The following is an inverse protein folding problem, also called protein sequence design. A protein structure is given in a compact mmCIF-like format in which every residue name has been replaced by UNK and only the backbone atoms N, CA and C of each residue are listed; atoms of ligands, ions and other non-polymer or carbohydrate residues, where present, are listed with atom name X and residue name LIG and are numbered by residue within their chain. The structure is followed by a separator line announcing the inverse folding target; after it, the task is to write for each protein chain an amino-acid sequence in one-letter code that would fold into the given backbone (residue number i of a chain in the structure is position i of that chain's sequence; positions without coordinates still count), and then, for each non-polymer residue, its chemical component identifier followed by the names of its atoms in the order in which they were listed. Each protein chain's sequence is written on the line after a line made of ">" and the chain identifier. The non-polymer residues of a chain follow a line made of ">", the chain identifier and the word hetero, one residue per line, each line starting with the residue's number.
data_IF_674603985313
#
_entry.id   IF_674603985313
#
_cell.length_a   1.000
_cell.length_b   1.000
_cell.length_c   1.000
_cell.angle_alpha   90.00
_cell.angle_beta   90.00
_cell.angle_gamma   90.00
#
_symmetry.space_group_name_H-M   'P 1'
#
loop_
_entity.id
_entity.type
_entity.pdbx_description
1 polymer ?
#
# COMPACT_ATOMS: atom_id res chain seq x y z
N UNK A 1 65.73 52.65 4.75
CA UNK A 1 66.26 51.53 5.30
C UNK A 1 64.27 50.90 4.81
N UNK A 2 63.87 50.43 3.82
CA UNK A 2 62.73 50.06 3.22
C UNK A 2 61.80 49.41 4.24
N UNK A 3 61.06 49.37 4.98
CA UNK A 3 59.68 47.97 5.88
C UNK A 3 58.55 48.25 4.28
N UNK A 4 58.58 46.69 4.00
CA UNK A 4 57.60 46.41 2.99
C UNK A 4 56.68 45.63 4.11
N UNK A 5 55.27 46.36 4.07
CA UNK A 5 54.05 45.54 4.30
C UNK A 5 53.44 44.44 3.55
N UNK A 6 53.68 43.89 3.61
CA UNK A 6 52.87 42.72 3.04
C UNK A 6 51.62 42.30 3.67
N UNK A 7 50.22 42.51 3.03
CA UNK A 7 49.15 41.84 3.35
C UNK A 7 48.85 40.74 2.53
N UNK A 8 48.88 40.01 3.60
CA UNK A 8 48.51 38.15 2.82
C UNK A 8 46.68 38.54 2.97
N UNK A 9 45.93 38.80 1.92
CA UNK A 9 44.50 38.62 1.67
C UNK A 9 44.06 36.64 1.32
N UNK A 10 43.49 36.10 2.61
CA UNK A 10 42.95 35.11 2.11
C UNK A 10 41.49 35.28 1.31
N UNK A 11 41.69 34.57 -0.08
CA UNK A 11 40.65 34.49 -0.98
C UNK A 11 40.11 32.91 -0.16
N UNK A 12 38.78 33.30 0.69
CA UNK A 12 38.39 32.06 0.82
C UNK A 12 36.80 31.77 -0.28
N UNK A 13 37.69 30.77 -1.25
CA UNK A 13 37.12 30.06 -2.46
C UNK A 13 35.78 29.33 -1.70
N UNK A 14 34.59 30.09 -1.81
CA UNK A 14 33.65 29.11 -1.53
C UNK A 14 32.97 28.40 -2.40
N UNK A 15 33.17 27.13 -2.80
CA UNK A 15 32.75 26.00 -3.64
C UNK A 15 31.51 25.85 -3.32
N UNK A 16 30.45 26.27 -3.68
CA UNK A 16 29.50 25.35 -3.96
C UNK A 16 28.79 24.22 -4.15
N UNK A 17 29.00 23.43 -3.67
CA UNK A 17 28.87 21.65 -4.17
C UNK A 17 27.04 22.21 -4.38
N UNK A 18 26.44 21.68 -5.79
CA UNK A 18 25.57 21.43 -6.02
C UNK A 18 24.89 20.16 -5.89
N UNK A 19 24.12 20.00 -4.35
CA UNK A 19 23.47 18.53 -4.30
C UNK A 19 22.71 18.33 -4.80
N UNK A 20 23.13 17.74 -6.37
CA UNK A 20 21.29 17.44 -6.55
C UNK A 20 20.46 16.63 -5.85
N UNK A 21 19.74 17.10 -4.91
CA UNK A 21 18.77 16.14 -4.34
C UNK A 21 17.98 15.58 -5.26
N UNK A 22 17.81 13.79 -5.09
CA UNK A 22 16.74 12.88 -5.67
C UNK A 22 15.24 13.20 -5.33
N UNK A 23 14.39 13.22 -6.13
CA UNK A 23 13.30 14.11 -5.79
C UNK A 23 12.24 12.82 -4.90
N UNK A 24 12.13 13.39 -3.81
CA UNK A 24 11.50 12.32 -2.90
C UNK A 24 10.14 12.09 -3.20
N UNK A 25 9.19 11.89 -4.53
CA UNK A 25 8.00 12.19 -5.15
C UNK A 25 8.55 11.02 -6.41
N UNK A 26 7.66 10.09 -6.42
CA UNK A 26 7.51 9.16 -7.41
C UNK A 26 6.18 9.10 -7.96
N UNK A 27 6.35 8.95 -9.37
CA UNK A 27 5.34 9.17 -10.54
C UNK A 27 4.63 7.63 -10.42
N UNK A 28 3.10 7.63 -10.38
CA UNK A 28 2.17 6.08 -9.59
C UNK A 28 1.31 6.53 -11.04
N UNK A 29 1.65 5.31 -12.18
CA UNK A 29 0.60 4.82 -13.51
C UNK A 29 -0.95 4.48 -12.48
N UNK A 30 -1.96 4.80 -12.70
CA UNK A 30 -2.68 4.17 -12.27
C UNK A 30 -3.61 3.57 -13.35
N UNK A 31 -4.95 2.94 -13.37
CA UNK A 31 -5.73 2.17 -14.10
C UNK A 31 -6.42 3.67 -14.74
N UNK A 32 -7.06 3.37 -16.30
CA UNK A 32 -7.86 4.00 -17.13
C UNK A 32 -7.11 5.01 -17.36
N UNK A 33 -5.46 4.93 -17.52
CA UNK A 33 -4.19 5.97 -17.77
C UNK A 33 -4.36 7.65 -16.91
N UNK A 34 -4.84 7.10 -15.52
CA UNK A 34 -4.94 8.04 -14.67
C UNK A 34 -2.81 8.11 -13.86
N UNK A 35 -2.52 8.99 -13.82
CA UNK A 35 -1.24 9.50 -12.96
C UNK A 35 -1.41 10.66 -11.92
N UNK A 36 -0.60 9.91 -11.07
CA UNK A 36 -0.16 11.65 -9.72
C UNK A 36 0.96 10.77 -9.22
N UNK A 37 1.80 11.79 -8.66
CA UNK A 37 2.90 11.95 -7.74
C UNK A 37 2.15 11.27 -6.28
N UNK A 38 3.51 10.49 -5.85
CA UNK A 38 3.17 10.15 -4.56
C UNK A 38 4.52 10.52 -4.06
N UNK A 39 4.78 10.81 -2.75
CA UNK A 39 5.84 10.81 -1.67
C UNK A 39 6.13 9.35 -1.12
N UNK A 40 7.49 9.08 -1.59
CA UNK A 40 8.52 7.35 -1.38
C UNK A 40 7.97 6.96 0.29
N UNK A 41 7.90 7.60 1.12
CA UNK A 41 7.58 6.95 2.14
C UNK A 41 6.02 6.69 2.70
N UNK A 42 5.17 6.63 1.94
CA UNK A 42 3.60 6.39 1.50
C UNK A 42 3.61 4.75 1.11
N UNK A 43 2.83 3.97 2.25
CA UNK A 43 2.89 2.90 1.94
C UNK A 43 1.72 2.37 1.08
N UNK A 44 1.78 1.74 0.00
CA UNK A 44 0.87 1.81 -0.79
C UNK A 44 -0.24 0.00 -0.43
N UNK A 45 -1.67 -0.26 -0.43
CA UNK A 45 -1.97 -0.82 0.11
C UNK A 45 -2.31 -2.79 -0.51
N UNK A 46 -1.80 -3.38 -0.27
CA UNK A 46 -1.77 -4.91 -0.69
C UNK A 46 -3.03 -5.25 -1.33
N UNK A 47 -3.16 -5.77 -2.12
CA UNK A 47 -4.73 -6.04 -3.05
C UNK A 47 -5.68 -6.94 -1.64
N UNK A 48 -5.56 -7.63 -1.02
CA UNK A 48 -6.14 -8.08 0.52
C UNK A 48 -6.24 -7.07 1.31
N UNK A 49 -5.46 -6.04 1.53
CA UNK A 49 -6.17 -4.91 2.19
C UNK A 49 -7.16 -4.13 1.49
N UNK A 50 -7.06 -3.99 0.31
CA UNK A 50 -8.03 -2.85 -0.42
C UNK A 50 -9.21 -4.04 -0.49
N UNK A 51 -9.77 -5.49 -1.27
CA UNK A 51 -10.40 -6.35 -0.85
C UNK A 51 -11.36 -6.25 0.59
N UNK A 52 -10.68 -6.13 1.71
CA UNK A 52 -11.06 -6.13 2.71
C UNK A 52 -11.71 -4.74 3.30
N UNK A 53 -10.97 -3.57 2.73
CA UNK A 53 -11.58 -2.20 3.13
C UNK A 53 -12.52 -2.34 2.37
N UNK A 54 -12.76 -2.31 0.86
CA UNK A 54 -14.15 -2.38 -0.05
C UNK A 54 -15.02 -2.81 0.35
N UNK A 55 -15.01 -4.44 0.79
CA UNK A 55 -16.14 -4.92 1.28
C UNK A 55 -16.34 -4.84 2.59
N UNK A 56 -15.55 -4.38 3.44
CA UNK A 56 -16.33 -3.55 4.72
C UNK A 56 -17.35 -2.03 4.54
N UNK A 57 -16.43 -1.34 3.37
CA UNK A 57 -16.58 -0.70 3.29
C UNK A 57 -19.04 -0.87 2.68
N UNK A 58 -18.49 -1.65 1.96
CA UNK A 58 -19.78 -2.12 1.08
C UNK A 58 -21.01 -2.57 2.28
N UNK A 59 -20.35 -3.59 2.77
CA UNK A 59 -21.14 -4.04 4.12
C UNK A 59 -21.89 -2.80 5.46
N UNK A 60 -21.10 -2.09 5.49
CA UNK A 60 -21.71 -0.57 6.58
C UNK A 60 -22.70 0.10 5.83
N UNK A 61 -22.47 0.29 4.61
CA UNK A 61 -23.39 1.32 3.72
C UNK A 61 -24.60 0.05 3.52
N UNK A 62 -24.87 -1.08 3.18
CA UNK A 62 -25.73 -1.72 2.98
C UNK A 62 -26.46 -1.87 4.23
N UNK A 63 -25.63 -2.32 5.22
CA UNK A 63 -26.73 -2.33 6.66
C UNK A 63 -27.26 -1.17 7.11
N UNK A 64 -26.38 0.01 6.39
CA UNK A 64 -27.99 1.42 7.07
C UNK A 64 -28.54 1.79 5.56
N UNK A 65 -28.60 1.05 4.87
CA UNK A 65 -30.05 1.35 3.56
C UNK A 65 -29.30 2.62 3.03
N UNK A 66 -27.85 2.57 2.86
CA UNK A 66 -27.70 3.58 2.13
C UNK A 66 -27.28 3.36 0.79
N UNK A 67 -28.08 3.78 -0.19
CA UNK A 67 -27.36 3.32 -1.71
C UNK A 67 -26.24 3.87 -2.32
N UNK A 68 -25.71 3.29 -2.76
CA UNK A 68 -24.24 3.64 -3.49
C UNK A 68 -23.81 3.25 -4.72
N UNK A 69 -23.32 4.60 -5.54
CA UNK A 69 -22.95 4.44 -6.83
C UNK A 69 -21.62 2.58 -7.14
N UNK A 70 -21.67 1.89 -7.69
CA UNK A 70 -21.12 0.60 -8.29
C UNK A 70 -19.59 1.61 -9.01
N UNK A 71 -18.72 1.19 -7.64
CA UNK A 71 -17.33 1.54 -7.88
C UNK A 71 -16.39 0.14 -7.39
N UNK A 72 -15.00 0.51 -7.93
CA UNK A 72 -13.98 0.14 -7.81
C UNK A 72 -12.86 0.87 -7.23
N UNK A 73 -12.08 0.17 -6.18
CA UNK A 73 -11.02 0.62 -5.59
C UNK A 73 -9.86 0.37 -5.89
N UNK A 74 -9.16 0.32 -6.93
CA UNK A 74 -7.83 0.04 -7.26
C UNK A 74 -6.39 0.29 -6.17
N UNK A 75 -6.46 1.03 -5.88
CA UNK A 75 -5.25 2.07 -5.23
C UNK A 75 -5.62 3.06 -3.93
N UNK A 76 -5.06 2.54 -3.16
CA UNK A 76 -4.83 3.28 -1.65
C UNK A 76 -3.35 3.15 -1.20
N UNK A 77 -3.18 4.21 -0.35
CA UNK A 77 -2.05 3.91 0.02
C UNK A 77 -2.06 4.83 1.68
N UNK A 78 -1.42 5.04 2.50
CA UNK A 78 -1.27 5.53 3.72
C UNK A 78 0.23 6.46 3.76
N UNK A 79 -0.03 6.99 4.91
CA UNK A 79 1.23 7.71 5.58
C UNK A 79 1.33 7.82 7.10
N UNK A 80 1.95 6.69 7.20
CA UNK A 80 2.22 6.22 9.09
C UNK A 80 3.16 7.46 10.01
N UNK A 81 2.72 7.87 11.31
CA UNK A 81 4.09 8.12 12.11
C UNK A 81 5.10 7.29 12.38
N UNK A 82 5.70 7.31 12.98
CA UNK A 82 6.73 6.69 13.41
C UNK A 82 6.63 5.73 14.50
N UNK A 83 5.00 5.67 15.15
CA UNK A 83 4.11 4.81 16.19
C UNK A 83 3.28 4.04 15.22
N UNK A 84 3.53 4.03 13.88
CA UNK A 84 2.36 3.27 12.79
C UNK A 84 1.02 4.01 12.64
N UNK A 85 1.08 5.91 13.64
CA UNK A 85 -0.32 6.21 13.20
C UNK A 85 -0.30 6.36 11.75
N UNK A 86 -1.96 6.46 11.15
CA UNK A 86 -2.17 6.91 10.59
C UNK A 86 -2.21 8.46 10.65
N UNK A 87 -1.56 9.10 9.20
CA UNK A 87 -1.56 10.79 9.40
C UNK A 87 -1.97 10.79 7.92
N UNK A 88 -1.84 10.14 7.51
CA UNK A 88 -2.35 10.31 5.74
C UNK A 88 -3.06 9.28 5.10
N UNK A 89 -4.26 9.39 4.39
CA UNK A 89 -4.73 8.40 3.15
C UNK A 89 -4.65 9.58 2.01
N UNK A 90 -4.71 8.02 0.97
CA UNK A 90 -5.07 8.18 -0.21
C UNK A 90 -5.69 7.14 -0.51
N UNK A 91 -6.55 7.25 -2.10
CA UNK A 91 -7.39 6.03 -2.58
C UNK A 91 -7.87 7.24 -3.96
N UNK A 92 -7.76 6.02 -4.66
CA UNK A 92 -8.39 6.12 -6.04
C UNK A 92 -9.95 5.54 -6.29
N UNK A 93 -11.07 5.36 -5.96
CA UNK A 93 -11.99 5.04 -6.20
C UNK A 93 -12.48 5.23 -8.14
N UNK A 94 -12.95 3.98 -9.00
CA UNK A 94 -13.68 4.63 -10.08
C UNK A 94 -14.64 4.56 -10.30
N UNK A 95 -15.82 4.92 -10.99
CA UNK A 95 -17.43 4.96 -11.33
C UNK A 95 -17.29 4.32 -13.01
N UNK A 96 -17.63 3.04 -13.38
CA UNK A 96 -17.46 2.56 -14.56
C UNK A 96 -18.69 3.07 -15.16
N UNK A 97 -19.60 2.69 -14.70
CA UNK A 97 -20.82 2.88 -15.13
C UNK A 97 -21.52 4.67 -15.30
N UNK A 98 -20.66 5.52 -14.86
CA UNK A 98 -21.17 6.99 -14.81
C UNK A 98 -20.50 7.62 -16.01
N UNK A 99 -21.93 8.36 -16.80
CA UNK A 99 -21.71 8.82 -17.94
C UNK A 99 -20.87 10.15 -18.53
N UNK A 100 -21.70 11.18 -17.49
CA UNK A 100 -20.92 12.22 -17.22
C UNK A 100 -19.71 12.46 -17.74
N UNK A 101 -18.90 13.27 -18.66
CA UNK A 101 -17.65 13.81 -19.65
C UNK A 101 -17.07 15.12 -19.10
N UNK A 102 -16.03 15.28 -19.30
CA UNK A 102 -15.48 16.36 -19.33
C UNK A 102 -15.67 17.79 -19.93
N UNK A 103 -16.58 17.50 -21.19
CA UNK A 103 -17.37 18.05 -21.62
C UNK A 103 -18.67 18.42 -20.65
N UNK A 104 -18.94 17.61 -20.07
CA UNK A 104 -20.28 17.97 -19.32
C UNK A 104 -20.17 18.93 -18.06
N UNK A 105 -18.58 18.44 -17.60
CA UNK A 105 -17.75 19.17 -16.15
C UNK A 105 -17.78 20.62 -16.46
N UNK A 106 -17.32 20.74 -18.31
CA UNK A 106 -16.76 21.99 -17.97
C UNK A 106 -18.11 23.34 -18.29
N UNK A 107 -19.02 22.49 -18.84
CA UNK A 107 -20.33 22.87 -19.17
C UNK A 107 -21.13 23.78 -17.45
N UNK A 108 -20.68 22.52 -16.83
CA UNK A 108 -21.91 22.98 -15.29
C UNK A 108 -21.70 24.29 -14.58
N UNK A 109 -22.68 24.54 -14.67
CA UNK A 109 -22.99 25.86 -13.47
C UNK A 109 -22.77 26.06 -12.85
N UNK A 110 -23.12 27.11 -11.98
CA UNK A 110 -22.72 27.31 -10.86
C UNK A 110 -23.91 26.45 -9.58
N UNK A 111 -25.19 26.23 -10.59
CA UNK A 111 -26.21 25.40 -9.61
C UNK A 111 -26.15 24.28 -9.68
N UNK A 112 -25.32 23.42 -10.79
CA UNK A 112 -24.81 22.24 -10.69
C UNK A 112 -23.98 22.10 -9.65
N UNK A 113 -23.25 22.55 -9.33
CA UNK A 113 -21.68 22.88 -8.50
C UNK A 113 -22.36 23.11 -6.90
N UNK A 114 -23.34 23.85 -6.71
CA UNK A 114 -24.27 23.63 -5.55
C UNK A 114 -25.06 22.55 -5.14
N UNK A 115 -25.50 21.93 -6.12
CA UNK A 115 -26.75 20.55 -5.95
C UNK A 115 -25.74 19.52 -5.83
N UNK A 116 -24.50 19.65 -6.80
CA UNK A 116 -23.44 18.25 -6.18
C UNK A 116 -23.13 18.74 -5.06
N UNK A 117 -22.67 19.43 -4.46
CA UNK A 117 -22.17 19.69 -3.17
C UNK A 117 -23.30 19.60 -2.10
N UNK A 118 -24.84 19.76 -2.52
CA UNK A 118 -25.58 19.52 -0.92
C UNK A 118 -25.82 17.80 -1.23
N UNK A 119 -25.91 16.96 -2.54
CA UNK A 119 -25.69 15.88 -2.61
C UNK A 119 -24.56 14.62 -1.40
N UNK A 120 -23.43 15.77 -2.15
CA UNK A 120 -22.50 15.12 -1.92
C UNK A 120 -22.40 15.14 -0.15
N UNK A 121 -22.86 16.25 0.61
CA UNK A 121 -23.14 16.81 2.11
C UNK A 121 -23.77 15.86 3.01
N UNK A 122 -25.07 15.63 2.00
CA UNK A 122 -25.95 14.34 2.71
C UNK A 122 -25.68 13.50 2.98
N UNK A 123 -24.92 12.81 1.58
CA UNK A 123 -24.64 11.12 1.57
C UNK A 123 -22.77 10.82 2.42
N UNK A 124 -22.42 12.29 2.47
CA UNK A 124 -21.14 12.35 3.19
C UNK A 124 -21.65 11.83 5.04
N UNK A 125 -22.36 12.97 5.48
CA UNK A 125 -23.04 13.10 6.80
C UNK A 125 -23.60 11.75 7.20
N UNK A 126 -24.61 11.45 6.39
CA UNK A 126 -25.04 9.65 6.58
C UNK A 126 -24.00 8.47 6.62
N UNK A 127 -23.04 8.59 4.96
CA UNK A 127 -22.48 7.41 5.70
C UNK A 127 -20.87 7.21 6.35
N UNK A 128 -20.82 9.07 6.99
CA UNK A 128 -19.87 9.16 8.12
C UNK A 128 -20.42 8.65 9.71
N UNK A 129 -21.78 8.77 9.65
CA UNK A 129 -22.49 8.65 10.53
C UNK A 129 -22.42 6.70 11.03
N UNK A 130 -22.92 6.20 10.00
CA UNK A 130 -23.13 4.67 9.39
C UNK A 130 -21.16 4.01 10.37
N UNK A 131 -20.56 4.83 9.65
CA UNK A 131 -18.85 4.47 10.68
C UNK A 131 -18.91 4.73 11.94
N UNK A 132 -20.06 5.20 12.74
CA UNK A 132 -19.88 6.13 14.02
C UNK A 132 -18.86 7.57 14.10
N UNK A 133 -18.30 7.89 12.98
CA UNK A 133 -17.80 8.93 12.72
C UNK A 133 -18.94 10.32 12.75
N UNK A 134 -18.43 11.51 12.99
CA UNK A 134 -18.97 12.42 12.77
C UNK A 134 -18.21 13.52 11.67
N UNK A 135 -18.62 14.42 10.59
CA UNK A 135 -18.32 15.67 9.95
C UNK A 135 -18.07 16.88 11.17
N UNK A 136 -17.12 17.75 10.73
CA UNK A 136 -17.14 18.55 12.40
C UNK A 136 -17.04 19.74 11.25
N UNK A 137 -16.40 19.82 10.02
CA UNK A 137 -16.90 21.06 9.34
C UNK A 137 -17.09 20.97 8.05
N UNK A 138 -18.14 21.63 7.05
CA UNK A 138 -18.08 21.25 5.45
C UNK A 138 -17.62 22.78 4.80
N UNK A 139 -16.45 22.39 4.14
CA UNK A 139 -16.32 23.47 3.56
C UNK A 139 -16.27 23.72 1.82
N UNK A 140 -17.83 23.27 1.77
CA UNK A 140 -17.66 22.53 0.61
C UNK A 140 -17.57 22.44 -0.63
N UNK A 141 -17.88 22.73 -2.20
CA UNK A 141 -17.48 21.87 -3.17
C UNK A 141 -17.17 22.88 -4.19
N UNK A 142 -16.04 23.28 -4.76
CA UNK A 142 -15.91 23.92 -5.94
C UNK A 142 -15.09 23.21 -7.32
N UNK A 143 -15.54 23.80 -8.53
CA UNK A 143 -15.13 23.69 -9.50
C UNK A 143 -13.98 24.11 -10.37
N UNK A 144 -13.49 23.32 -10.40
CA UNK A 144 -11.71 24.17 -10.81
C UNK A 144 -11.00 23.60 -12.14
N UNK A 145 -9.76 23.90 -12.54
CA UNK A 145 -9.22 23.08 -13.07
C UNK A 145 -8.03 22.72 -12.74
N UNK A 146 -7.39 21.37 -13.15
CA UNK A 146 -5.87 20.83 -12.47
C UNK A 146 -5.30 19.88 -14.14
N UNK A 147 -4.02 20.96 -14.52
CA UNK A 147 -3.80 20.54 -15.55
C UNK A 147 -4.40 20.24 -16.76
N UNK A 148 -5.48 21.15 -17.13
CA UNK A 148 -6.48 20.80 -18.13
C UNK A 148 -7.52 20.05 -17.74
N UNK A 149 -7.64 19.29 -16.75
CA UNK A 149 -8.74 18.48 -16.73
C UNK A 149 -9.67 19.74 -15.67
N UNK A 150 -10.95 19.36 -15.85
CA UNK A 150 -11.99 20.20 -15.09
C UNK A 150 -12.53 19.27 -14.14
N UNK A 151 -12.34 19.59 -12.28
CA UNK A 151 -12.57 19.11 -10.91
C UNK A 151 -13.42 19.57 -10.61
N UNK A 152 -13.97 18.64 -9.35
CA UNK A 152 -15.02 19.48 -8.69
C UNK A 152 -13.85 19.00 -7.47
N UNK A 153 -14.10 19.78 -6.62
CA UNK A 153 -12.91 19.84 -4.85
C UNK A 153 -13.73 19.70 -4.11
N UNK A 154 -14.13 18.82 -3.25
CA UNK A 154 -14.99 18.49 -1.94
C UNK A 154 -13.58 18.96 -1.21
N UNK A 155 -14.05 19.62 0.19
CA UNK A 155 -13.38 19.84 1.16
C UNK A 155 -14.13 19.80 2.45
N UNK A 156 -13.76 18.93 3.49
CA UNK A 156 -14.41 18.72 4.54
C UNK A 156 -13.29 18.03 6.34
N UNK A 157 -13.75 18.05 7.13
CA UNK A 157 -13.23 17.81 7.74
C UNK A 157 -14.07 16.75 8.97
N UNK A 158 -13.71 16.01 9.34
CA UNK A 158 -13.85 14.43 10.27
C UNK A 158 -13.48 14.27 10.90
N UNK A 159 -13.83 13.63 12.44
CA UNK A 159 -13.34 12.52 13.55
C UNK A 159 -12.42 11.79 12.91
N UNK A 160 -11.32 11.53 13.58
CA UNK A 160 -10.31 10.05 13.15
C UNK A 160 -11.11 9.28 13.92
N UNK A 161 -11.32 7.68 12.91
CA UNK A 161 -12.00 6.47 13.74
C UNK A 161 -11.24 6.06 14.89
N UNK A 162 -10.03 6.20 15.57
CA UNK A 162 -9.27 5.11 16.26
C UNK A 162 -8.82 6.01 17.46
N UNK A 163 -9.15 7.85 17.08
CA UNK A 163 -8.32 8.25 18.21
C UNK A 163 -8.57 9.78 18.29
N UNK A 164 -8.47 10.55 19.39
CA UNK A 164 -9.03 11.59 19.31
C UNK A 164 -7.91 12.76 18.04
N UNK A 165 -8.63 13.39 17.52
CA UNK A 165 -8.17 14.70 16.47
C UNK A 165 -9.21 14.12 15.19
N UNK A 166 -8.96 15.40 14.14
CA UNK A 166 -9.62 15.72 12.67
C UNK A 166 -8.95 15.02 11.76
N UNK A 167 -9.57 14.83 10.78
CA UNK A 167 -8.83 14.77 9.43
C UNK A 167 -9.48 15.81 8.76
N UNK A 168 -8.83 16.35 7.58
CA UNK A 168 -9.64 17.18 6.45
C UNK A 168 -9.03 16.03 5.55
N UNK A 169 -10.27 16.03 4.96
CA UNK A 169 -10.61 15.40 3.74
C UNK A 169 -10.68 16.03 2.69
N UNK A 170 -10.17 15.85 1.17
CA UNK A 170 -10.26 16.64 0.19
C UNK A 170 -10.41 15.40 -0.87
N UNK A 171 -11.54 15.48 -1.85
CA UNK A 171 -12.33 14.04 -2.99
C UNK A 171 -12.23 15.42 -3.93
N UNK A 172 -11.27 14.98 -4.94
CA UNK A 172 -11.29 15.85 -6.37
C UNK A 172 -11.79 14.72 -7.24
N UNK A 173 -12.87 15.06 -7.54
CA UNK A 173 -14.31 14.15 -8.63
C UNK A 173 -13.87 14.70 -10.32
N UNK A 174 -13.66 13.89 -11.25
CA UNK A 174 -13.35 13.67 -11.94
C UNK A 174 -14.20 13.00 -13.06
N UNK A 175 -15.18 13.66 -14.05
CA UNK A 175 -16.04 13.21 -14.91
C UNK A 175 -15.76 12.95 -16.37
N UNK A 176 -15.43 12.17 -16.68
CA UNK A 176 -15.05 11.35 -17.78
C UNK A 176 -15.26 10.16 -18.19
N UNK A 177 -16.25 9.84 -18.27
CA UNK A 177 -17.48 8.30 -18.74
C UNK A 177 -16.83 7.64 -18.18
N UNK A 178 -16.44 6.74 -18.70
CA UNK A 178 -15.89 4.85 -18.25
C UNK A 178 -14.59 5.36 -17.54
N UNK A 179 -14.08 6.45 -17.44
CA UNK A 179 -12.84 6.67 -16.74
C UNK A 179 -13.02 7.70 -15.85
N UNK A 180 -14.46 8.05 -15.25
CA UNK A 180 -14.68 8.43 -13.77
C UNK A 180 -14.09 7.94 -12.48
N UNK A 181 -13.49 9.11 -12.03
CA UNK A 181 -12.74 8.64 -10.69
C UNK A 181 -13.18 9.95 -9.63
N UNK A 182 -12.88 8.77 -8.32
CA UNK A 182 -12.62 10.13 -6.87
C UNK A 182 -11.00 9.86 -6.56
N UNK A 183 -10.31 11.06 -6.53
CA UNK A 183 -9.13 10.90 -5.76
C UNK A 183 -9.22 11.61 -4.23
N UNK A 184 -9.62 10.37 -3.61
CA UNK A 184 -9.28 11.20 -1.94
C UNK A 184 -8.04 11.05 -1.23
N UNK A 185 -7.71 12.10 -0.93
CA UNK A 185 -6.83 12.78 -0.49
C UNK A 185 -7.22 13.49 1.14
N UNK A 186 -6.85 12.56 2.87
CA UNK A 186 -6.89 13.38 3.65
C UNK A 186 -5.86 13.20 4.37
N UNK A 187 -5.44 14.52 5.38
CA UNK A 187 -4.44 14.20 6.41
C UNK A 187 -5.29 14.43 7.67
N UNK A 188 -4.58 14.43 9.41
CA UNK A 188 -4.64 14.60 9.78
C UNK A 188 -4.09 16.08 9.78
N UNK A 189 -5.34 17.17 10.46
CA UNK A 189 -5.08 18.30 10.72
C UNK A 189 -4.06 19.11 12.08
N UNK A 190 -3.82 17.95 12.93
CA UNK A 190 -2.21 18.46 13.80
C UNK A 190 -0.97 18.21 12.73
N UNK A 191 -1.10 17.58 11.79
CA UNK A 191 0.18 17.19 11.11
C UNK A 191 -0.21 18.44 9.76
N UNK A 192 -1.19 19.19 9.64
CA UNK A 192 -1.65 20.13 8.33
C UNK A 192 -0.06 20.96 8.21
N UNK A 193 0.80 21.53 8.37
CA UNK A 193 2.12 22.19 8.86
C UNK A 193 2.93 21.26 7.54
N UNK A 194 2.95 19.95 7.70
CA UNK A 194 3.98 19.15 6.68
C UNK A 194 2.88 18.51 5.40
N UNK A 195 1.73 17.94 6.46
CA UNK A 195 1.31 17.11 4.88
C UNK A 195 -0.03 17.96 3.98
N UNK A 196 -0.18 19.39 4.16
CA UNK A 196 -0.76 20.11 3.50
C UNK A 196 -0.10 20.07 1.96
N UNK A 197 1.48 20.45 1.99
CA UNK A 197 1.50 21.03 0.70
C UNK A 197 2.28 19.72 0.16
N UNK A 198 2.65 18.45 1.31
CA UNK A 198 2.62 17.38 0.20
C UNK A 198 1.07 17.15 -0.54
N UNK A 199 0.11 16.73 -0.22
CA UNK A 199 -1.38 16.75 -0.44
C UNK A 199 -2.09 17.78 -1.62
N UNK A 200 -1.17 18.69 -1.42
CA UNK A 200 -1.34 19.72 -2.63
C UNK A 200 -0.16 18.77 -3.60
N UNK A 201 0.81 18.97 -3.74
CA UNK A 201 1.35 18.61 -4.73
C UNK A 201 1.53 16.95 -5.28
N UNK A 202 0.39 16.66 -4.46
CA UNK A 202 0.02 15.00 -5.19
C UNK A 202 -1.55 14.90 -5.92
N UNK A 203 -2.55 16.10 -5.32
CA UNK A 203 -3.86 16.50 -6.20
C UNK A 203 -2.98 17.15 -7.41
N UNK A 204 -2.06 18.38 -7.20
CA UNK A 204 -1.68 19.10 -8.64
C UNK A 204 -1.11 18.40 -9.23
N UNK A 205 -0.23 16.79 -9.17
CA UNK A 205 0.65 16.36 -10.35
C UNK A 205 -0.57 14.94 -10.93
N UNK A 206 -2.25 15.64 -10.48
CA UNK A 206 -3.16 14.83 -11.22
C UNK A 206 -2.72 15.01 -12.65
N UNK A 207 -2.72 14.02 -13.28
CA UNK A 207 -2.75 13.65 -14.93
C UNK A 207 -3.92 12.42 -15.53
N UNK A 208 -4.48 12.52 -16.44
CA UNK A 208 -5.16 12.11 -17.15
C UNK A 208 -4.81 12.03 -18.51
N UNK A 209 -4.05 10.78 -19.14
CA UNK A 209 -4.24 10.42 -20.53
C UNK A 209 -5.56 10.49 -21.56
N UNK A 210 -5.01 11.29 -22.42
CA UNK A 210 -6.48 11.81 -23.63
C UNK A 210 -7.12 13.36 -23.27
N UNK A 211 -6.53 13.54 -22.00
CA UNK A 211 -6.87 15.19 -22.05
C UNK A 211 -5.72 15.96 -22.31
N UNK A 212 -5.66 17.08 -23.24
CA UNK A 212 -4.94 17.88 -23.80
C UNK A 212 -4.45 18.35 -22.75
N UNK A 213 -3.49 18.56 -22.53
CA UNK A 213 -2.65 19.78 -21.45
C UNK A 213 -2.58 20.81 -22.26
N UNK A 214 -3.87 22.05 -22.10
CA UNK A 214 -3.69 23.20 -22.39
C UNK A 214 -2.65 24.40 -21.71
N UNK A 215 -1.36 24.25 -22.96
CA UNK A 215 -0.51 25.21 -22.28
C UNK A 215 0.37 24.82 -21.69
N UNK A 216 1.58 24.15 -21.85
CA UNK A 216 2.80 24.30 -20.66
C UNK A 216 3.82 23.18 -21.57
N UNK A 217 5.17 23.75 -22.11
CA UNK A 217 6.43 23.39 -22.81
C UNK A 217 6.30 22.06 -22.06
N UNK A 218 5.75 20.94 -22.90
CA UNK A 218 6.33 19.26 -23.52
C UNK A 218 8.22 19.23 -23.13
N UNK A 219 8.35 18.86 -21.92
CA UNK A 219 10.39 17.86 -21.64
C UNK A 219 9.69 16.86 -22.29
N UNK A 220 11.04 16.77 -23.53
CA UNK A 220 11.07 15.72 -24.32
C UNK A 220 11.10 14.33 -23.56
N UNK A 221 10.08 14.00 -24.35
CA UNK A 221 9.95 12.02 -23.89
C UNK A 221 10.74 11.57 -23.80
N UNK A 222 11.69 10.96 -22.20
CA UNK A 222 12.16 9.83 -22.80
C UNK A 222 11.85 8.58 -23.12
N UNK A 223 11.85 7.49 -23.97
CA UNK A 223 11.90 6.47 -24.45
C UNK A 223 11.19 5.20 -23.34
N UNK A 224 10.02 5.18 -23.33
CA UNK A 224 9.19 4.33 -22.59
C UNK A 224 10.08 2.70 -22.90
N UNK A 225 11.05 2.10 -22.78
CA UNK A 225 11.31 0.88 -22.53
C UNK A 225 9.63 0.35 -21.34
N UNK A 226 9.44 -0.58 -22.15
CA UNK A 226 8.48 -1.31 -21.52
C UNK A 226 9.78 -2.34 -20.89
N UNK A 227 9.81 -2.07 -19.82
CA UNK A 227 10.53 -3.19 -18.91
C UNK A 227 9.57 -3.59 -17.68
N UNK A 228 9.41 -5.21 -18.19
CA UNK A 228 8.55 -5.70 -17.42
C UNK A 228 8.83 -6.56 -16.23
N UNK A 229 9.24 -5.09 -15.64
CA UNK A 229 9.87 -5.55 -13.74
C UNK A 229 8.88 -5.33 -12.96
N UNK A 230 8.70 -6.60 -13.07
CA UNK A 230 7.91 -7.27 -11.16
C UNK A 230 7.31 -6.15 -10.67
N UNK A 231 5.96 -6.13 -11.11
CA UNK A 231 5.03 -5.64 -10.14
C UNK A 231 5.44 -6.02 -8.61
N UNK A 232 5.67 -6.70 -8.01
CA UNK A 232 6.35 -7.00 -6.53
C UNK A 232 7.68 -6.51 -6.21
N UNK A 233 8.52 -5.95 -7.02
CA UNK A 233 9.46 -5.35 -6.59
C UNK A 233 9.26 -3.51 -6.13
N UNK A 234 8.32 -3.25 -6.96
CA UNK A 234 7.52 -2.19 -6.66
C UNK A 234 6.94 -2.27 -5.61
N UNK A 235 6.15 -2.82 -5.12
CA UNK A 235 4.98 -3.33 -3.91
C UNK A 235 5.86 -3.69 -2.93
N UNK A 236 7.36 -4.20 -2.82
CA UNK A 236 7.37 -4.44 -1.27
C UNK A 236 9.20 -3.97 -1.45
N UNK A 237 9.93 -3.33 -2.18
CA UNK A 237 10.85 -2.67 -2.20
C UNK A 237 11.91 -3.37 -3.56
N UNK A 238 13.35 -3.22 -3.64
CA UNK A 238 14.48 -3.95 -3.77
C UNK A 238 14.79 -5.13 -3.80
N UNK A 239 14.74 -5.42 -1.99
CA UNK A 239 15.07 -6.30 -1.62
C UNK A 239 13.98 -7.42 -1.04
N UNK A 240 12.91 -7.19 -1.32
CA UNK A 240 11.39 -8.50 -1.01
C UNK A 240 11.85 -9.94 -1.52
N UNK A 241 12.66 -9.93 -2.65
CA UNK A 241 13.93 -11.41 -2.77
C UNK A 241 14.08 -12.00 -2.00
N UNK A 242 15.23 -11.49 -1.63
CA UNK A 242 15.77 -11.77 -0.08
C UNK A 242 15.17 -12.02 1.07
N UNK A 243 13.89 -10.83 1.63
CA UNK A 243 13.29 -11.55 2.70
C UNK A 243 12.60 -12.78 2.08
N UNK A 244 11.98 -12.75 1.29
CA UNK A 244 11.26 -14.73 0.92
C UNK A 244 12.07 -15.20 0.88
N UNK A 245 13.41 -15.21 0.64
CA UNK A 245 14.88 -16.52 0.57
C UNK A 245 15.00 -16.54 1.78
N UNK A 246 14.91 -15.39 2.81
CA UNK A 246 15.67 -15.70 4.33
C UNK A 246 14.16 -16.20 4.95
N UNK A 247 12.75 -15.82 5.02
CA UNK A 247 12.05 -16.69 5.36
C UNK A 247 11.72 -17.74 5.19
N UNK A 248 12.19 -18.40 4.01
CA UNK A 248 12.11 -20.04 3.29
C UNK A 248 12.97 -20.53 4.39
N UNK A 249 14.53 -19.74 4.21
CA UNK A 249 15.54 -21.04 5.00
C UNK A 249 15.22 -21.08 6.08
N UNK A 250 14.52 -19.78 6.52
CA UNK A 250 14.62 -20.05 8.32
C UNK A 250 13.32 -20.76 8.28
N UNK A 251 12.51 -20.71 8.09
CA UNK A 251 11.26 -21.91 8.55
C UNK A 251 11.36 -23.56 7.81
N UNK A 252 12.56 -23.61 7.11
CA UNK A 252 12.77 -24.79 6.58
C UNK A 252 13.95 -24.98 7.05
N UNK A 253 14.98 -24.37 7.67
CA UNK A 253 16.13 -24.76 8.05
C UNK A 253 15.98 -25.27 9.65
N UNK A 254 15.03 -24.46 10.10
CA UNK A 254 14.90 -24.67 11.60
C UNK A 254 13.83 -25.57 11.74
N UNK A 255 12.69 -25.97 10.91
CA UNK A 255 11.75 -26.99 11.32
C UNK A 255 12.49 -28.24 10.29
N UNK A 256 13.81 -28.63 9.48
CA UNK A 256 14.00 -29.96 9.50
C UNK A 256 15.71 -30.47 9.97
N UNK A 257 15.97 -28.90 10.93
CA UNK A 257 17.28 -29.16 11.66
C UNK A 257 16.71 -30.73 12.60
N UNK A 258 15.81 -30.74 13.78
CA UNK A 258 15.31 -31.30 14.59
C UNK A 258 15.47 -33.25 13.82
N UNK A 259 14.43 -33.08 12.69
CA UNK A 259 14.02 -35.00 12.40
C UNK A 259 15.91 -34.91 11.54
N UNK A 260 16.20 -34.25 11.24
CA UNK A 260 17.60 -34.65 10.32
C UNK A 260 18.67 -35.06 11.51
N UNK A 261 18.81 -34.37 12.76
CA UNK A 261 19.96 -34.43 13.82
C UNK A 261 19.35 -35.83 14.25
N UNK A 262 18.17 -35.97 14.50
CA UNK A 262 17.54 -37.71 15.13
C UNK A 262 17.68 -38.71 14.15
N UNK A 263 17.35 -38.34 13.10
CA UNK A 263 17.63 -39.26 11.93
C UNK A 263 19.15 -40.04 11.76
N UNK A 264 20.01 -38.90 11.41
CA UNK A 264 21.51 -39.21 11.00
C UNK A 264 22.45 -38.96 12.16
N UNK A 265 22.13 -38.24 13.12
CA UNK A 265 23.15 -38.37 14.15
C UNK A 265 23.01 -39.22 15.19
N UNK A 266 21.92 -38.90 15.97
CA UNK A 266 21.59 -39.61 17.22
C UNK A 266 21.36 -40.72 16.67
N UNK A 267 20.09 -41.39 16.12
CA UNK A 267 19.24 -42.86 16.55
C UNK A 267 20.45 -43.30 15.02
N UNK A 268 20.71 -42.92 14.14
CA UNK A 268 21.17 -43.16 12.58
C UNK A 268 20.49 -44.58 11.77
N UNK A 269 19.77 -44.93 12.19
CA UNK A 269 18.87 -45.93 11.73
C UNK A 269 17.16 -45.42 11.56
N UNK A 270 16.22 -45.83 10.53
CA UNK A 270 15.01 -45.34 10.09
C UNK A 270 14.22 -45.61 11.43
N UNK A 271 13.44 -45.13 11.80
CA UNK A 271 12.71 -44.78 12.71
C UNK A 271 11.17 -45.71 12.37
N UNK A 272 10.65 -46.92 13.84
CA UNK A 272 9.17 -47.04 13.23
C UNK A 272 8.19 -46.30 13.23
N UNK A 273 6.81 -46.96 12.73
CA UNK A 273 5.89 -46.00 12.02
C UNK A 273 5.29 -45.06 13.14
N UNK A 274 5.03 -45.47 14.15
CA UNK A 274 4.19 -44.89 15.78
C UNK A 274 5.37 -44.03 16.22
N UNK A 275 6.62 -44.21 16.10
CA UNK A 275 7.63 -43.17 16.74
C UNK A 275 7.69 -42.46 15.68
N UNK A 276 8.04 -42.26 14.55
CA UNK A 276 8.29 -41.33 13.65
C UNK A 276 7.01 -40.43 13.52
N UNK A 277 5.94 -40.86 13.89
CA UNK A 277 4.46 -39.95 13.82
C UNK A 277 4.37 -39.19 15.43
N UNK A 278 4.60 -39.85 16.21
CA UNK A 278 4.82 -39.05 17.34
C UNK A 278 5.72 -37.97 17.79
N UNK A 279 7.15 -38.39 17.01
CA UNK A 279 7.96 -37.39 17.11
C UNK A 279 7.67 -35.49 15.77
N UNK A 280 7.41 -36.49 15.05
CA UNK A 280 6.68 -35.31 13.94
C UNK A 280 5.69 -34.47 14.31
N UNK A 281 4.93 -34.68 14.98
CA UNK A 281 3.55 -34.06 15.94
C UNK A 281 4.12 -33.29 16.93
N UNK A 282 5.44 -33.64 17.84
CA UNK A 282 5.50 -32.87 18.89
C UNK A 282 6.69 -31.61 18.19
N UNK A 283 7.41 -32.01 17.20
CA UNK A 283 8.05 -31.33 16.10
C UNK A 283 7.01 -29.84 15.54
N UNK A 284 6.00 -30.17 14.99
CA UNK A 284 4.94 -29.81 14.76
C UNK A 284 4.54 -28.57 15.88
N UNK A 285 4.01 -29.25 16.93
CA UNK A 285 3.38 -28.39 18.07
C UNK A 285 4.67 -27.27 17.95
N UNK A 286 5.84 -28.01 18.73
CA UNK A 286 6.78 -27.13 19.00
C UNK A 286 7.22 -25.85 17.97
N UNK A 287 7.15 -26.27 16.94
CA UNK A 287 7.88 -24.68 15.91
C UNK A 287 6.03 -24.59 15.60
N UNK A 288 4.77 -24.80 15.88
CA UNK A 288 3.96 -23.90 15.95
C UNK A 288 3.97 -22.53 17.20
N UNK A 289 4.52 -23.24 18.62
CA UNK A 289 4.36 -22.53 19.49
C UNK A 289 5.86 -21.06 19.00
N UNK A 290 6.42 -22.09 18.46
CA UNK A 290 8.12 -21.03 18.24
C UNK A 290 7.72 -19.71 17.49
N UNK A 291 6.99 -20.46 15.94
CA UNK A 291 6.85 -19.08 15.20
C UNK A 291 5.75 -18.47 15.72
N UNK A 292 4.64 -18.65 16.40
CA UNK A 292 3.64 -18.28 17.07
C UNK A 292 4.27 -16.95 18.08
N UNK A 293 5.27 -17.00 19.04
CA UNK A 293 6.21 -16.51 19.69
C UNK A 293 6.69 -15.38 18.65
N UNK A 294 7.38 -16.21 17.81
CA UNK A 294 8.12 -15.03 17.07
C UNK A 294 7.54 -14.12 16.36
N UNK A 295 5.89 -14.04 16.25
CA UNK A 295 4.81 -12.96 16.15
C UNK A 295 4.52 -13.47 14.29
N UNK A 296 4.79 -14.83 14.03
CA UNK A 296 3.86 -15.37 12.68
C UNK A 296 2.56 -14.84 12.68
N UNK A 297 2.06 -14.38 12.05
CA UNK A 297 0.66 -13.76 11.49
C UNK A 297 -0.60 -14.85 10.63
N UNK A 298 0.42 -15.75 9.94
CA UNK A 298 0.01 -16.45 9.43
C UNK A 298 -0.80 -17.50 9.73
N UNK A 299 -2.59 -17.32 9.33
CA UNK A 299 -3.60 -18.10 10.03
C UNK A 299 -3.56 -19.94 9.66
N UNK A 300 -3.04 -20.19 8.52
CA UNK A 300 -3.24 -21.46 7.60
C UNK A 300 -1.86 -22.41 7.83
N UNK A 301 -1.23 -21.91 8.65
CA UNK A 301 0.23 -22.30 8.89
C UNK A 301 0.64 -23.58 8.02
N UNK A 302 0.57 -23.40 6.52
CA UNK A 302 0.77 -24.35 5.84
C UNK A 302 1.87 -24.77 5.30
N UNK A 303 3.22 -24.14 5.06
CA UNK A 303 4.58 -24.56 5.21
C UNK A 303 4.85 -25.38 6.65
N UNK A 304 3.64 -25.12 7.68
CA UNK A 304 4.49 -25.81 9.11
C UNK A 304 4.04 -27.71 8.98
N UNK A 305 2.63 -27.35 7.94
CA UNK A 305 2.17 -28.56 7.34
C UNK A 305 3.38 -29.49 6.70
N UNK A 306 3.72 -28.62 5.49
CA UNK A 306 4.38 -29.36 4.51
C UNK A 306 6.20 -30.05 5.32
N UNK A 307 6.57 -28.78 6.02
CA UNK A 307 7.44 -29.43 6.92
C UNK A 307 7.90 -31.00 7.89
N UNK A 308 6.17 -30.88 8.37
CA UNK A 308 5.65 -32.24 8.91
C UNK A 308 6.11 -33.02 8.33
N UNK A 309 5.34 -33.40 7.08
CA UNK A 309 5.52 -34.66 5.34
C UNK A 309 6.89 -34.51 5.91
N UNK A 310 7.36 -33.59 5.28
CA UNK A 310 9.21 -34.27 4.89
C UNK A 310 10.14 -34.39 6.33
N UNK A 311 9.25 -34.45 7.27
CA UNK A 311 10.03 -34.53 8.53
C UNK A 311 9.74 -36.31 8.91
N UNK A 312 8.19 -36.69 8.40
CA UNK A 312 8.23 -38.05 8.13
C UNK A 312 8.90 -39.03 7.35
N UNK A 313 8.68 -38.49 6.08
CA UNK A 313 9.64 -38.96 5.37
C UNK A 313 10.86 -39.05 5.29
N UNK A 314 11.81 -38.10 5.89
CA UNK A 314 13.01 -38.30 6.55
C UNK A 314 13.18 -39.32 7.83
N UNK A 315 12.28 -39.38 8.45
CA UNK A 315 12.53 -40.04 9.71
C UNK A 315 12.30 -41.85 9.27
N UNK A 316 11.57 -41.71 8.41
CA UNK A 316 11.34 -43.24 7.78
C UNK A 316 12.40 -43.48 6.29
N UNK A 317 13.10 -42.74 6.16
CA UNK A 317 13.77 -42.87 4.53
C UNK A 317 14.70 -44.18 4.95
N UNK A 318 14.50 -45.45 4.45
CA UNK A 318 15.31 -46.90 4.65
C UNK A 318 14.36 -47.63 5.27
N UNK A 319 13.06 -47.54 5.95
CA UNK A 319 12.71 -48.78 6.91
C UNK A 319 12.37 -49.54 5.85
N UNK A 320 11.94 -49.44 4.19
CA UNK A 320 11.45 -50.96 3.29
C UNK A 320 12.48 -51.59 3.31
N UNK A 321 13.70 -51.59 3.36
CA UNK A 321 14.73 -52.24 2.93
C UNK A 321 15.12 -53.39 3.64
N UNK A 322 14.99 -52.70 5.04
CA UNK A 322 14.89 -53.31 6.42
C UNK A 322 14.03 -54.78 6.74
N UNK A 323 13.10 -54.04 6.30
CA UNK A 323 11.47 -55.58 6.30
C UNK A 323 11.63 -56.61 5.19
N UNK A 324 12.44 -56.13 4.55
CA UNK A 324 13.05 -57.45 3.20
C UNK A 324 14.19 -58.40 3.31
N UNK A 325 14.75 -58.09 4.41
CA UNK A 325 15.96 -58.43 4.62
C UNK A 325 16.01 -59.38 5.80
N UNK A 326 14.71 -59.87 6.76
CA UNK A 326 14.58 -60.59 7.45
C UNK A 326 13.70 -61.58 7.17
N UNK A 327 13.62 -61.93 5.95
CA UNK A 327 12.73 -63.17 5.26
C UNK A 327 13.59 -64.57 4.36
N UNK A 328 14.72 -63.64 3.99
CA UNK A 328 15.77 -64.70 3.72
C UNK A 328 17.08 -65.01 4.17
N UNK A 329 16.43 -65.81 5.54
CA UNK A 329 17.61 -66.62 6.08
C UNK A 329 16.41 -67.88 6.77
#
# INVERSE_FOLDING_TARGET
>A
MKQIIRAWMFTVMVVSLAAHAADNFTRISLPKGVSIELPKNWIVLSRNQLITLDSAVESVLDLSGIEHEESELPFAANYYDDKGNTLGILNIRYYPELQLTQADAQAATAQDVKDLDAALRENIVRSTKAFNMKVTSWAGTKKTSINGITVFLTEYRRQALKRSGEFRVRLVRVFAANKSFTLTVSYDEAASFLLKPITDRIINSLNLEGIRKVGGVSAPAAAINQQGDSIMADLNGEQWGLVLFLSILFTWGIGLTPPLLIRFVFMRRPIGKGWAIGIVALLWVFNLVLFTALGSQSKSHGALILVAYVSYAILRKGAKKQAGSTQAE
#
